data_IF_959054761791
#
_entry.id   IF_959054761791
#
_cell.length_a   1.000
_cell.length_b   1.000
_cell.length_c   1.000
_cell.angle_alpha   90.00
_cell.angle_beta   90.00
_cell.angle_gamma   90.00
#
_symmetry.space_group_name_H-M   'P 1'
#
loop_
_entity.id
_entity.type
_entity.pdbx_description
1 polymer ?
#
# COMPACT_ATOMS: atom_id res chain seq x y z
N UNK A 1 14.66 18.63 -20.75
CA UNK A 1 15.40 20.28 -20.52
C UNK A 1 16.70 20.49 -21.21
N UNK A 2 17.66 19.35 -21.86
CA UNK A 2 18.57 19.38 -22.50
C UNK A 2 18.44 20.30 -23.98
N UNK A 3 17.52 20.41 -24.29
CA UNK A 3 17.15 21.04 -25.55
C UNK A 3 16.91 22.65 -25.41
N UNK A 4 16.35 22.61 -24.46
CA UNK A 4 16.05 24.31 -23.87
C UNK A 4 17.54 24.97 -23.07
N UNK A 5 18.69 24.17 -22.23
CA UNK A 5 19.74 24.52 -21.83
C UNK A 5 20.30 24.39 -23.10
N UNK A 6 20.67 24.65 -24.61
CA UNK A 6 21.48 24.80 -25.33
C UNK A 6 22.88 24.01 -25.20
N UNK A 7 22.84 22.94 -24.67
CA UNK A 7 23.97 22.07 -24.31
C UNK A 7 24.22 21.38 -25.26
N UNK A 8 23.18 20.81 -26.33
CA UNK A 8 23.16 20.31 -27.61
C UNK A 8 22.96 20.56 -28.58
N UNK A 9 23.74 20.39 -29.65
CA UNK A 9 23.02 20.33 -31.31
C UNK A 9 21.79 19.91 -31.44
N UNK A 10 21.15 20.10 -31.99
CA UNK A 10 19.58 20.13 -32.80
C UNK A 10 19.86 19.03 -33.74
N UNK A 11 20.96 18.02 -34.18
CA UNK A 11 21.70 16.89 -34.52
C UNK A 11 22.06 16.18 -34.42
N UNK A 12 22.58 16.46 -32.72
CA UNK A 12 22.77 14.95 -31.53
C UNK A 12 21.16 15.02 -31.33
N UNK A 13 20.36 15.93 -30.86
CA UNK A 13 19.32 15.38 -30.17
C UNK A 13 18.25 14.43 -31.12
N UNK A 14 18.01 14.45 -32.58
CA UNK A 14 17.80 14.00 -33.61
C UNK A 14 18.50 12.92 -33.68
N UNK A 15 19.64 12.54 -33.75
CA UNK A 15 20.28 11.08 -33.66
C UNK A 15 20.11 10.44 -32.44
N UNK A 16 19.72 11.11 -31.09
CA UNK A 16 19.66 10.50 -30.00
C UNK A 16 18.38 9.99 -29.25
N UNK A 17 17.29 10.55 -30.05
CA UNK A 17 15.92 10.69 -30.28
C UNK A 17 15.10 9.53 -31.29
N UNK A 18 15.44 9.80 -32.62
CA UNK A 18 15.11 9.22 -33.78
C UNK A 18 13.92 10.05 -34.23
N UNK A 19 13.86 12.15 -33.89
CA UNK A 19 13.10 12.73 -34.34
C UNK A 19 13.86 13.60 -35.45
N UNK A 20 12.97 13.89 -36.31
CA UNK A 20 13.52 15.01 -37.21
C UNK A 20 13.84 16.44 -36.78
N UNK A 21 14.95 17.48 -37.23
CA UNK A 21 15.37 18.35 -36.50
C UNK A 21 14.22 19.47 -36.30
N UNK A 22 13.39 19.60 -37.54
CA UNK A 22 12.42 20.37 -37.99
C UNK A 22 11.34 20.43 -36.75
N UNK A 23 10.84 19.24 -36.38
CA UNK A 23 10.09 18.72 -35.91
C UNK A 23 10.25 19.15 -34.12
N UNK A 24 11.46 19.39 -33.64
CA UNK A 24 12.22 19.25 -32.60
C UNK A 24 11.76 20.95 -32.76
N UNK A 25 12.61 21.85 -33.48
CA UNK A 25 12.11 23.09 -33.79
C UNK A 25 10.89 23.65 -33.47
N UNK A 26 9.79 23.03 -34.52
CA UNK A 26 8.73 23.30 -34.00
C UNK A 26 8.14 23.09 -32.81
N UNK A 27 8.38 21.98 -32.18
CA UNK A 27 7.55 21.80 -30.04
C UNK A 27 8.38 23.24 -29.98
N UNK A 28 9.92 23.44 -29.76
CA UNK A 28 10.41 24.88 -29.24
C UNK A 28 9.34 25.61 -29.11
N UNK A 29 9.40 26.25 -30.68
CA UNK A 29 8.12 27.38 -30.97
C UNK A 29 6.89 27.75 -30.20
N UNK A 30 6.44 26.31 -30.58
CA UNK A 30 4.83 26.00 -30.16
C UNK A 30 5.08 26.09 -28.74
N UNK A 31 6.13 25.56 -27.68
CA UNK A 31 6.00 25.55 -26.34
C UNK A 31 6.48 26.67 -25.96
N UNK A 32 7.40 27.70 -26.33
CA UNK A 32 7.76 29.32 -26.17
C UNK A 32 6.49 30.34 -26.25
N UNK A 33 5.23 29.50 -27.09
CA UNK A 33 3.87 30.33 -27.70
C UNK A 33 3.69 30.26 -26.89
N UNK A 34 2.87 28.80 -26.33
CA UNK A 34 1.92 28.38 -25.45
C UNK A 34 2.31 28.13 -23.93
N UNK A 35 3.75 28.26 -23.44
CA UNK A 35 4.48 28.64 -21.97
C UNK A 35 3.58 28.92 -20.92
N UNK A 36 2.89 30.38 -21.15
CA UNK A 36 2.24 30.85 -20.70
C UNK A 36 0.69 30.21 -20.17
N UNK A 37 0.13 29.70 -21.40
CA UNK A 37 -1.31 29.03 -20.87
C UNK A 37 -1.31 27.63 -19.98
N UNK A 38 0.01 26.79 -20.46
CA UNK A 38 0.44 25.71 -19.47
C UNK A 38 0.87 25.81 -18.09
N UNK A 39 1.52 27.06 -17.54
CA UNK A 39 2.21 27.18 -16.46
C UNK A 39 1.13 28.35 -15.71
N UNK A 40 -0.12 28.94 -16.46
CA UNK A 40 -0.90 29.86 -16.07
C UNK A 40 -1.58 28.71 -15.01
N UNK A 41 -2.21 29.44 -13.03
CA UNK A 41 -2.57 28.93 -12.54
C UNK A 41 -4.04 28.64 -12.59
N UNK A 42 -4.15 27.54 -13.88
CA UNK A 42 -6.01 28.06 -14.12
C UNK A 42 -6.01 26.75 -15.66
N UNK A 43 -5.04 26.17 -16.24
CA UNK A 43 -4.83 25.34 -16.84
C UNK A 43 -4.75 23.81 -16.36
N UNK A 44 -5.18 23.87 -15.02
CA UNK A 44 -5.53 22.12 -14.70
C UNK A 44 -6.29 21.60 -15.57
N UNK A 45 -6.06 21.11 -16.72
CA UNK A 45 -6.39 19.49 -17.32
C UNK A 45 -8.13 19.40 -16.34
N UNK A 46 -9.48 19.87 -16.62
CA UNK A 46 -10.55 19.07 -15.93
C UNK A 46 -10.31 17.72 -15.36
N UNK A 47 -9.51 18.03 -14.10
CA UNK A 47 -10.54 16.80 -13.54
C UNK A 47 -11.33 17.42 -13.10
N UNK A 48 -12.51 16.44 -13.69
CA UNK A 48 -14.39 16.52 -13.60
C UNK A 48 -14.10 16.98 -11.92
N UNK A 49 -14.44 18.30 -11.48
CA UNK A 49 -14.85 18.83 -10.48
C UNK A 49 -15.63 18.31 -9.99
N UNK A 50 -15.52 17.39 -8.90
CA UNK A 50 -16.35 16.61 -7.62
C UNK A 50 -16.64 18.01 -7.18
N UNK A 51 -17.26 18.90 -7.47
CA UNK A 51 -18.21 19.84 -6.65
C UNK A 51 -18.61 18.79 -5.61
N UNK A 52 -18.44 18.72 -4.20
CA UNK A 52 -18.69 17.40 -3.57
C UNK A 52 -20.41 17.86 -3.63
N UNK A 53 -20.97 17.12 -3.97
CA UNK A 53 -22.36 16.84 -4.46
C UNK A 53 -22.98 17.25 -3.16
N UNK A 54 -23.78 17.63 -2.73
CA UNK A 54 -25.00 17.67 -1.62
C UNK A 54 -25.20 16.51 -1.04
N UNK A 55 -24.59 16.06 -0.08
CA UNK A 55 -24.86 14.83 0.19
C UNK A 55 -26.50 14.64 0.18
N UNK A 56 -27.08 13.52 -0.74
CA UNK A 56 -28.28 13.28 -0.47
C UNK A 56 -29.31 13.24 0.98
N UNK A 57 -29.81 13.80 0.66
CA UNK A 57 -30.62 13.25 2.15
C UNK A 57 -30.44 12.23 2.93
N UNK A 58 -30.82 11.42 2.14
CA UNK A 58 -30.62 9.92 2.57
C UNK A 58 -29.73 9.51 2.89
N UNK A 59 -28.20 9.90 2.50
CA UNK A 59 -26.93 10.30 2.81
C UNK A 59 -26.92 10.26 4.28
N UNK A 60 -27.19 11.53 4.78
CA UNK A 60 -27.31 12.77 6.02
C UNK A 60 -28.08 11.65 6.95
N UNK A 61 -29.42 11.37 6.65
CA UNK A 61 -29.89 10.23 7.65
C UNK A 61 -29.56 9.59 8.27
N UNK A 62 -28.53 8.60 7.10
CA UNK A 62 -28.01 7.42 7.43
C UNK A 62 -26.73 7.75 8.26
N UNK A 63 -26.03 8.98 8.13
CA UNK A 63 -24.97 9.13 8.79
C UNK A 63 -25.39 9.97 10.42
N UNK A 64 -26.33 10.20 10.53
CA UNK A 64 -26.86 10.71 11.95
C UNK A 64 -27.26 9.47 13.03
N UNK A 65 -28.24 8.35 12.15
CA UNK A 65 -28.46 6.76 12.53
C UNK A 65 -27.03 5.97 12.98
N UNK A 66 -25.83 6.16 12.06
CA UNK A 66 -24.56 5.33 12.16
C UNK A 66 -23.69 6.02 13.58
N UNK A 67 -24.06 7.32 13.20
CA UNK A 67 -23.45 8.16 15.00
C UNK A 67 -24.08 8.04 16.36
N UNK A 68 -25.30 7.78 16.32
CA UNK A 68 -26.15 7.13 17.93
C UNK A 68 -26.02 5.62 17.73
N UNK A 69 -25.99 4.89 16.92
CA UNK A 69 -25.82 3.48 17.03
C UNK A 69 -24.06 3.56 17.32
N UNK A 70 -23.14 4.23 17.23
CA UNK A 70 -21.96 4.10 17.50
C UNK A 70 -21.69 4.44 18.75
N UNK A 71 -22.15 5.28 19.34
CA UNK A 71 -22.81 6.13 20.61
C UNK A 71 -22.76 5.43 22.12
N UNK A 72 -24.15 4.51 21.51
CA UNK A 72 -24.24 3.07 21.98
C UNK A 72 -23.72 2.62 22.01
N UNK A 73 -22.67 1.76 21.19
CA UNK A 73 -21.85 0.74 21.13
C UNK A 73 -20.37 0.99 20.47
N UNK A 74 -19.79 1.79 21.11
CA UNK A 74 -18.28 1.91 20.45
C UNK A 74 -17.58 0.96 20.24
N UNK A 75 -18.18 -0.24 20.21
CA UNK A 75 -16.81 -1.46 20.01
C UNK A 75 -17.12 -2.03 18.65
N UNK A 76 -18.10 -1.58 17.79
CA UNK A 76 -18.81 -2.12 16.93
C UNK A 76 -18.03 -1.96 15.48
N UNK A 77 -17.24 -3.03 15.37
CA UNK A 77 -17.07 -2.76 13.70
C UNK A 77 -18.21 -3.13 12.79
N UNK A 78 -17.09 -2.37 11.79
CA UNK A 78 -18.11 -2.43 9.86
C UNK A 78 -19.03 -3.77 10.02
N UNK A 79 -18.61 -4.99 10.43
CA UNK A 79 -19.59 -6.22 10.69
C UNK A 79 -20.83 -5.69 11.56
N UNK A 80 -20.64 -5.19 12.54
CA UNK A 80 -21.54 -5.78 13.60
C UNK A 80 -22.91 -4.41 12.95
N UNK A 81 -22.23 -3.34 12.45
CA UNK A 81 -22.75 -2.24 12.06
C UNK A 81 -23.88 -2.32 11.19
N UNK A 82 -23.21 -3.18 10.17
CA UNK A 82 -23.74 -3.99 9.26
C UNK A 82 -25.68 -4.87 9.57
N UNK A 83 -25.44 -5.34 10.71
CA UNK A 83 -26.27 -6.44 11.31
C UNK A 83 -27.25 -5.75 11.75
N UNK A 84 -27.06 -5.18 12.74
CA UNK A 84 -27.56 -3.82 13.40
C UNK A 84 -28.61 -3.14 12.02
N UNK A 85 -27.87 -2.20 11.12
CA UNK A 85 -28.69 -1.97 10.23
C UNK A 85 -29.47 -2.37 9.31
N UNK A 86 -29.09 -3.44 9.75
CA UNK A 86 -29.87 -5.06 8.84
C UNK A 86 -30.96 -5.19 9.12
N UNK A 87 -31.35 -5.21 10.70
CA UNK A 87 -31.89 -5.67 11.90
C UNK A 87 -33.21 -4.50 11.66
N UNK A 88 -32.42 -3.33 11.61
CA UNK A 88 -33.32 -1.93 11.28
C UNK A 88 -34.31 -1.84 10.23
N UNK A 89 -33.74 -2.65 8.63
CA UNK A 89 -34.58 -2.79 7.93
C UNK A 89 -33.71 -1.93 6.63
N UNK A 90 -32.80 -1.21 7.00
CA UNK A 90 -31.58 -0.94 6.11
C UNK A 90 -30.06 -1.50 5.83
N UNK A 91 -30.69 -1.91 4.30
CA UNK A 91 -29.69 -2.93 3.28
C UNK A 91 -28.74 -1.81 3.56
N UNK A 92 -27.25 -1.79 3.69
CA UNK A 92 -26.06 -1.37 3.07
C UNK A 92 -24.99 -2.42 3.24
N UNK A 93 -24.50 -2.75 2.04
CA UNK A 93 -23.06 -2.98 1.29
C UNK A 93 -22.16 -2.39 2.25
N UNK A 94 -20.98 -3.16 2.57
CA UNK A 94 -19.69 -2.71 3.44
C UNK A 94 -18.87 -1.85 2.81
N UNK A 95 -18.79 -2.08 1.86
CA UNK A 95 -18.08 -0.80 0.91
C UNK A 95 -18.73 0.68 1.22
N UNK A 96 -20.04 0.37 1.50
CA UNK A 96 -20.80 1.67 1.35
C UNK A 96 -20.29 2.56 3.11
N UNK A 97 -20.64 1.32 3.97
CA UNK A 97 -20.61 1.26 5.21
C UNK A 97 -19.27 1.98 5.72
N UNK A 98 -18.51 1.35 5.14
CA UNK A 98 -16.93 1.88 5.18
C UNK A 98 -16.86 2.94 4.79
N UNK A 99 -17.52 3.68 3.77
CA UNK A 99 -16.72 5.31 3.41
C UNK A 99 -17.80 6.05 4.25
N UNK A 100 -18.86 5.98 4.86
CA UNK A 100 -19.40 6.64 5.57
C UNK A 100 -18.93 6.48 7.22
N UNK A 101 -18.57 5.85 7.75
CA UNK A 101 -17.15 4.91 8.37
C UNK A 101 -16.31 6.36 8.69
N UNK A 102 -15.69 6.08 7.46
CA UNK A 102 -14.41 6.98 7.24
C UNK A 102 -14.82 8.77 6.84
N UNK A 103 -15.89 8.88 6.60
CA UNK A 103 -16.36 10.40 6.96
C UNK A 103 -17.19 11.07 7.79
N UNK A 104 -17.02 10.35 8.64
CA UNK A 104 -17.14 10.31 10.22
C UNK A 104 -16.08 9.89 11.30
N UNK A 105 -14.82 9.79 10.87
CA UNK A 105 -13.58 9.44 11.37
C UNK A 105 -14.10 8.28 12.55
N UNK A 106 -15.07 7.68 12.27
CA UNK A 106 -15.05 6.88 13.29
C UNK A 106 -14.55 5.23 13.09
N UNK A 107 -13.85 4.61 14.24
CA UNK A 107 -13.42 3.68 14.43
C UNK A 107 -13.40 3.23 15.66
N UNK A 108 -13.71 1.78 15.87
CA UNK A 108 -14.04 0.41 16.61
C UNK A 108 -12.87 0.56 17.63
N UNK A 109 -13.36 0.93 18.66
CA UNK A 109 -12.57 1.08 19.86
C UNK A 109 -12.49 -0.32 20.61
N UNK A 110 -11.16 -0.77 20.43
CA UNK A 110 -11.23 -2.37 20.77
C UNK A 110 -9.70 -2.72 21.47
N UNK A 111 -9.26 -3.31 22.55
CA UNK A 111 -8.18 -3.63 23.35
C UNK A 111 -7.56 -4.52 21.96
N UNK A 112 -6.50 -3.92 21.46
CA UNK A 112 -6.02 -4.87 20.64
C UNK A 112 -5.51 -6.19 21.30
N UNK A 113 -5.28 -7.69 21.09
CA UNK A 113 -5.28 -8.45 21.34
C UNK A 113 -3.24 -8.35 21.64
N UNK A 114 -2.82 -7.94 22.95
CA UNK A 114 -1.56 -8.03 23.00
C UNK A 114 -0.80 -9.70 23.05
N UNK A 115 -0.23 -8.83 22.15
CA UNK A 115 0.72 -10.21 21.07
C UNK A 115 2.00 -10.27 21.75
N UNK A 116 2.74 -9.40 22.44
CA UNK A 116 3.62 -9.53 22.97
C UNK A 116 3.99 -10.15 24.57
N UNK A 117 2.31 -10.06 25.04
CA UNK A 117 2.35 -10.97 26.23
C UNK A 117 1.97 -12.39 25.94
N UNK A 118 2.93 -12.96 26.75
CA UNK A 118 3.02 -14.42 26.33
C UNK A 118 1.72 -15.00 27.41
N UNK A 119 1.65 -16.23 27.12
CA UNK A 119 0.32 -17.07 27.82
C UNK A 119 1.21 -17.84 29.14
N UNK A 120 1.15 -17.75 30.20
CA UNK A 120 1.89 -18.31 31.34
C UNK A 120 1.76 -20.05 30.96
N UNK A 121 0.93 -20.60 30.28
CA UNK A 121 1.49 -22.06 29.79
C UNK A 121 1.93 -22.38 29.35
N UNK A 122 2.36 -21.63 28.08
CA UNK A 122 3.19 -22.09 26.84
C UNK A 122 4.72 -22.13 27.67
N UNK A 123 5.43 -22.79 26.78
CA UNK A 123 7.11 -22.88 27.17
C UNK A 123 7.72 -22.25 26.31
N UNK A 124 8.79 -21.86 27.59
CA UNK A 124 9.32 -21.19 26.59
C UNK A 124 10.96 -21.96 26.74
N UNK A 125 10.69 -21.82 24.84
CA UNK A 125 12.09 -22.49 23.88
C UNK A 125 13.43 -21.41 24.67
N UNK A 126 14.40 -22.20 25.22
CA UNK A 126 15.67 -21.28 25.06
C UNK A 126 15.97 -21.14 23.64
N UNK A 127 16.34 -20.34 22.81
CA UNK A 127 16.71 -19.53 21.70
C UNK A 127 18.34 -20.39 21.30
N UNK A 128 18.14 -21.25 20.50
CA UNK A 128 18.77 -22.18 20.13
C UNK A 128 20.24 -22.23 19.21
N UNK A 129 19.86 -20.77 18.89
CA UNK A 129 21.37 -20.39 18.11
C UNK A 129 22.03 -19.52 18.96
N UNK A 130 21.50 -19.40 20.19
CA UNK A 130 22.88 -18.77 21.29
C UNK A 130 23.86 -19.57 21.33
N UNK A 131 24.95 -18.55 20.87
CA UNK A 131 26.65 -19.37 20.96
C UNK A 131 26.74 -20.23 20.03
N UNK A 132 26.39 -20.05 18.78
CA UNK A 132 26.07 -21.54 17.66
C UNK A 132 27.15 -20.17 16.43
N UNK A 133 28.22 -20.46 16.19
CA UNK A 133 28.97 -20.07 15.39
C UNK A 133 28.45 -20.74 13.76
N UNK A 134 27.91 -19.39 12.95
CA UNK A 134 27.70 -20.62 11.72
C UNK A 134 28.57 -20.25 10.32
N UNK A 135 29.44 -21.08 10.37
CA UNK A 135 30.48 -21.08 9.39
C UNK A 135 29.85 -21.74 7.76
N UNK A 136 28.86 -22.23 7.53
CA UNK A 136 28.20 -22.57 6.07
C UNK A 136 27.26 -22.06 5.79
N UNK A 137 27.04 -22.08 4.59
CA UNK A 137 25.77 -21.30 3.76
C UNK A 137 24.35 -22.72 4.14
N UNK A 138 23.71 -22.62 4.61
CA UNK A 138 22.79 -23.89 5.24
C UNK A 138 22.32 -24.25 6.47
N UNK A 139 23.03 -23.65 7.64
CA UNK A 139 23.29 -24.38 9.02
C UNK A 139 22.23 -23.69 9.47
N UNK A 140 21.22 -22.76 9.03
CA UNK A 140 20.55 -21.59 9.71
C UNK A 140 19.53 -21.50 8.71
N UNK A 141 18.32 -21.64 8.59
CA UNK A 141 17.49 -20.77 7.83
C UNK A 141 16.35 -20.13 8.85
N UNK A 142 15.61 -19.46 8.57
CA UNK A 142 14.64 -18.20 8.72
C UNK A 142 13.50 -18.08 8.17
N UNK A 143 12.73 -18.52 8.51
CA UNK A 143 11.15 -19.03 8.38
C UNK A 143 10.42 -17.98 9.01
N UNK A 144 9.25 -16.86 8.15
CA UNK A 144 8.65 -15.97 8.51
C UNK A 144 6.77 -15.91 7.97
N UNK A 145 6.06 -16.38 8.50
CA UNK A 145 4.70 -16.65 8.13
C UNK A 145 3.97 -15.42 8.37
N UNK A 146 3.98 -14.54 7.16
CA UNK A 146 3.48 -13.29 7.19
C UNK A 146 1.92 -13.56 6.52
N UNK A 147 0.57 -13.34 7.32
CA UNK A 147 -0.52 -13.55 7.09
C UNK A 147 -0.96 -12.38 6.08
N UNK A 148 -0.81 -12.57 4.79
CA UNK A 148 -0.47 -11.02 3.92
C UNK A 148 -2.53 -10.91 4.01
N UNK A 149 -3.33 -10.03 4.45
CA UNK A 149 -4.40 -9.45 4.12
C UNK A 149 -4.93 -9.50 2.68
N UNK A 150 -4.64 -10.26 1.87
CA UNK A 150 -4.77 -10.14 0.48
C UNK A 150 -6.36 -9.81 0.36
N UNK A 151 -6.97 -8.43 -0.24
CA UNK A 151 -8.31 -8.10 -0.79
C UNK A 151 -8.66 -8.70 -2.26
N UNK A 152 -7.57 -9.69 -2.45
CA UNK A 152 -8.02 -9.79 -4.28
C UNK A 152 -8.81 -11.24 -3.90
N UNK A 153 -10.25 -10.93 -4.55
CA UNK A 153 -11.04 -12.37 -4.56
C UNK A 153 -10.62 -13.09 -5.63
N UNK A 154 -9.83 -14.03 -5.53
CA UNK A 154 -9.71 -15.13 -6.71
C UNK A 154 -8.70 -16.07 -6.29
N UNK A 155 -7.90 -15.86 -5.89
CA UNK A 155 -6.78 -17.00 -5.56
C UNK A 155 -6.72 -17.45 -4.00
N UNK A 156 -6.99 -18.81 -3.92
CA UNK A 156 -6.96 -19.58 -2.34
C UNK A 156 -6.35 -19.32 -1.72
N UNK A 157 -6.18 -19.73 0.26
CA UNK A 157 -5.64 -19.03 1.10
C UNK A 157 -4.35 -19.56 0.60
N UNK A 158 -3.08 -18.79 -0.17
CA UNK A 158 -1.62 -19.34 0.05
C UNK A 158 -1.24 -18.49 1.15
N UNK A 159 -1.13 -19.01 2.38
CA UNK A 159 0.40 -18.88 3.27
C UNK A 159 1.16 -18.74 2.30
N UNK A 160 1.88 -16.92 2.25
CA UNK A 160 3.13 -17.26 1.84
C UNK A 160 3.75 -17.62 2.82
N UNK A 161 4.48 -18.51 2.96
CA UNK A 161 5.71 -18.61 3.76
C UNK A 161 7.16 -18.03 2.97
N UNK A 162 7.79 -16.96 3.75
CA UNK A 162 9.05 -16.59 3.35
C UNK A 162 10.27 -17.48 4.27
N UNK A 163 10.88 -18.15 3.24
CA UNK A 163 12.17 -18.48 4.01
C UNK A 163 13.38 -18.12 3.48
N UNK A 164 13.86 -17.35 4.17
CA UNK A 164 15.47 -16.84 4.11
C UNK A 164 16.86 -17.56 4.34
N UNK A 165 18.21 -17.50 3.62
CA UNK A 165 19.05 -18.63 4.55
C UNK A 165 19.79 -17.27 4.66
N UNK A 166 20.38 -17.82 5.93
CA UNK A 166 20.87 -16.76 7.14
C UNK A 166 22.39 -16.98 6.54
N UNK A 167 22.86 -16.47 5.39
CA UNK A 167 24.24 -16.68 4.66
C UNK A 167 25.58 -16.49 6.02
N UNK A 168 26.82 -17.47 6.06
CA UNK A 168 27.72 -16.89 7.29
C UNK A 168 28.70 -15.91 6.19
N UNK A 169 28.56 -14.35 6.80
CA UNK A 169 29.71 -13.28 6.93
C UNK A 169 30.19 -13.80 7.81
N UNK A 170 32.03 -13.95 7.61
CA UNK A 170 32.27 -14.34 8.31
C UNK A 170 32.92 -13.58 9.63
N UNK A 171 32.51 -12.17 9.82
CA UNK A 171 32.04 -11.28 10.65
C UNK A 171 30.80 -10.96 11.42
N UNK A 172 30.39 -11.53 11.11
CA UNK A 172 28.85 -11.61 11.94
C UNK A 172 29.23 -11.70 13.63
N UNK A 173 29.31 -11.27 14.17
CA UNK A 173 29.05 -11.23 15.67
C UNK A 173 27.36 -10.15 15.39
N UNK A 174 26.48 -10.63 16.45
CA UNK A 174 25.87 -10.08 16.57
C UNK A 174 25.21 -8.94 16.88
N UNK A 175 25.44 -7.97 15.95
CA UNK A 175 25.20 -6.34 16.17
C UNK A 175 24.55 -5.73 14.88
N UNK A 176 23.31 -5.95 15.09
CA UNK A 176 22.68 -5.33 13.94
C UNK A 176 21.47 -5.77 13.04
N UNK A 177 21.06 -6.14 12.87
CA UNK A 177 20.14 -6.97 11.49
C UNK A 177 20.57 -5.49 10.32
N UNK A 178 21.35 -6.41 9.39
CA UNK A 178 21.30 -6.13 8.03
C UNK A 178 20.76 -6.59 7.10
N UNK A 179 19.33 -6.02 6.70
CA UNK A 179 18.70 -7.70 6.02
C UNK A 179 18.82 -7.22 4.55
N UNK A 180 19.85 -7.76 3.89
CA UNK A 180 20.18 -7.84 2.11
C UNK A 180 19.20 -8.64 1.83
N UNK A 181 17.92 -8.16 1.36
CA UNK A 181 16.70 -9.52 0.36
C UNK A 181 17.65 -9.73 -1.10
N UNK A 182 18.04 -11.20 -1.06
CA UNK A 182 18.25 -11.77 -2.62
C UNK A 182 16.65 -11.74 -2.51
N UNK A 183 16.27 -11.22 -4.30
CA UNK A 183 15.64 -11.55 -5.31
C UNK A 183 14.94 -12.99 -5.56
N UNK A 184 13.67 -13.63 -4.70
CA UNK A 184 13.67 -14.70 -5.18
C UNK A 184 13.14 -15.16 -7.07
N UNK A 185 14.18 -15.96 -7.15
CA UNK A 185 14.55 -16.62 -8.56
C UNK A 185 13.22 -17.53 -8.43
N UNK A 186 12.08 -17.67 -9.13
CA UNK A 186 10.70 -18.46 -9.18
C UNK A 186 11.68 -19.88 -9.61
N UNK A 187 11.77 -20.74 -8.83
CA UNK A 187 11.82 -22.33 -9.98
C UNK A 187 10.32 -22.77 -10.00
N UNK A 188 10.09 -22.42 -11.59
CA UNK A 188 8.75 -23.58 -11.72
C UNK A 188 9.33 -24.28 -12.72
N UNK A 189 8.91 -25.83 -11.44
CA UNK A 189 9.04 -27.17 -12.57
C UNK A 189 8.08 -27.51 -12.88
N UNK A 190 7.82 -27.42 -13.95
CA UNK A 190 7.15 -27.89 -14.80
C UNK A 190 6.91 -29.47 -15.08
N UNK A 191 6.23 -30.24 -14.65
CA UNK A 191 5.85 -31.52 -15.11
C UNK A 191 4.22 -31.46 -14.77
#
# INVERSE_FOLDING_TARGET
>A
MAALSGEKALAELSAGFGVYPRTISGWKQELVKRAGELYAPGNKRRRSSCRPQPERAEESDLLKRLDQIFTEHPLYGSRRLQVTLLREGISIGRRHLGRLRKKLELSAVRPKRNTSKRHPEHRVYPYLLRGKTIDQPNDVWAADIIRTLNHFRSLPHHLRIRCEQIAARSDFRVTGLQSRALTNRLLHSST
#
